data_IF_780553961597
#
_entry.id   IF_780553961597
#
_cell.length_a   1.000
_cell.length_b   1.000
_cell.length_c   1.000
_cell.angle_alpha   90.00
_cell.angle_beta   90.00
_cell.angle_gamma   90.00
#
_symmetry.space_group_name_H-M   'P 1'
#
loop_
_entity.id
_entity.type
_entity.pdbx_description
1 polymer ?
#
# COMPACT_ATOMS: atom_id res chain seq x y z
N UNK A 1 -6.99 0.10 15.86
CA UNK A 1 -6.49 0.40 14.52
C UNK A 1 -7.48 0.70 13.73
N UNK A 2 -7.33 2.01 13.29
CA UNK A 2 -8.52 2.17 12.00
C UNK A 2 -8.40 2.16 10.49
N UNK A 3 -9.11 1.47 10.28
CA UNK A 3 -8.45 0.69 8.78
C UNK A 3 -10.27 0.28 8.10
N UNK A 4 -11.26 1.15 8.96
CA UNK A 4 -12.82 1.14 7.96
C UNK A 4 -12.43 1.56 6.57
N UNK A 5 -13.08 0.92 6.21
CA UNK A 5 -13.51 2.29 4.61
C UNK A 5 -14.69 1.46 3.69
N UNK A 6 -15.81 2.62 3.37
CA UNK A 6 -16.62 2.33 2.84
C UNK A 6 -16.39 1.43 1.86
N UNK A 7 -17.78 0.13 1.44
CA UNK A 7 -17.38 -0.74 0.29
C UNK A 7 -17.53 0.55 -0.96
N UNK A 8 -16.87 -0.31 -1.94
CA UNK A 8 -16.78 0.32 -3.06
C UNK A 8 -16.62 1.37 -3.29
N UNK A 9 -16.18 2.56 -2.20
CA UNK A 9 -15.91 3.65 -2.04
C UNK A 9 -17.38 4.61 -2.79
N UNK A 10 -18.45 4.16 -2.09
CA UNK A 10 -19.43 4.76 -1.51
C UNK A 10 -19.76 5.48 -0.91
N UNK A 11 -20.43 6.65 -1.10
CA UNK A 11 -20.37 8.26 -0.28
C UNK A 11 -19.12 8.31 1.04
N UNK A 12 -17.97 8.05 -0.19
CA UNK A 12 -16.74 7.93 0.73
C UNK A 12 -16.13 9.53 1.27
N UNK A 13 -16.65 10.39 0.54
CA UNK A 13 -16.49 11.82 1.18
C UNK A 13 -17.24 12.20 2.18
N UNK A 14 -18.40 11.38 2.25
CA UNK A 14 -19.38 11.93 3.31
C UNK A 14 -18.96 11.19 4.39
N UNK A 15 -18.63 9.31 4.35
CA UNK A 15 -18.87 9.11 5.63
C UNK A 15 -17.29 8.70 6.18
N UNK A 16 -16.40 8.71 5.43
CA UNK A 16 -14.56 8.83 6.04
C UNK A 16 -14.63 9.30 7.09
N UNK A 17 -15.43 10.93 6.95
CA UNK A 17 -14.24 11.60 8.41
C UNK A 17 -15.45 11.61 9.47
N UNK A 18 -16.28 11.29 9.26
CA UNK A 18 -17.37 10.80 10.65
C UNK A 18 -16.81 9.57 10.72
N UNK A 19 -16.52 8.57 9.92
CA UNK A 19 -15.95 7.54 10.67
C UNK A 19 -14.91 7.52 11.41
N UNK A 20 -13.88 8.42 11.46
CA UNK A 20 -12.76 8.40 12.16
C UNK A 20 -12.89 9.48 13.22
N UNK A 21 -13.70 10.56 13.19
CA UNK A 21 -14.17 11.49 14.53
C UNK A 21 -14.87 10.27 15.11
N UNK A 22 -15.69 9.38 14.79
CA UNK A 22 -16.23 8.12 16.13
C UNK A 22 -15.23 7.49 16.62
N UNK A 23 -13.97 7.09 16.01
CA UNK A 23 -12.56 6.67 16.01
C UNK A 23 -12.11 6.98 17.06
N UNK A 24 -11.69 8.41 17.00
CA UNK A 24 -10.93 9.42 17.94
C UNK A 24 -11.79 9.40 19.06
N UNK A 25 -13.48 9.45 19.13
CA UNK A 25 -13.48 9.79 20.40
C UNK A 25 -14.04 8.64 21.17
N UNK A 26 -13.76 7.29 20.25
CA UNK A 26 -13.23 5.85 20.97
C UNK A 26 -12.06 5.85 21.95
N UNK A 27 -10.89 6.35 20.88
CA UNK A 27 -9.88 6.21 21.60
C UNK A 27 -9.47 6.86 22.84
N UNK A 28 -10.42 8.37 22.65
CA UNK A 28 -9.66 9.12 23.56
C UNK A 28 -10.98 8.84 25.23
N UNK A 29 -12.04 8.05 24.88
CA UNK A 29 -12.45 7.50 26.19
C UNK A 29 -11.79 6.61 26.94
N UNK A 30 -11.35 5.34 26.02
CA UNK A 30 -10.70 4.65 27.11
C UNK A 30 -8.73 4.86 26.46
N UNK A 31 -8.50 5.71 26.24
CA UNK A 31 -6.67 5.83 26.31
C UNK A 31 -5.90 5.26 25.69
N UNK A 32 -6.61 5.11 24.01
CA UNK A 32 -6.27 4.27 22.90
C UNK A 32 -4.90 5.10 22.49
N UNK A 33 -4.42 3.94 22.08
CA UNK A 33 -3.73 5.24 20.51
C UNK A 33 -4.40 4.42 18.91
N UNK A 34 -4.40 5.15 18.36
CA UNK A 34 -4.71 5.08 16.90
C UNK A 34 -4.00 4.78 16.20
N UNK A 35 -3.76 3.44 15.44
CA UNK A 35 -3.57 3.13 14.69
C UNK A 35 -3.49 3.34 13.21
N UNK A 36 -3.37 4.22 12.19
CA UNK A 36 -4.12 4.64 10.92
C UNK A 36 -2.84 3.85 9.93
N UNK A 37 -3.14 3.09 8.72
CA UNK A 37 -2.27 2.52 7.82
C UNK A 37 -2.80 4.12 6.68
N UNK A 38 -1.64 4.76 6.45
CA UNK A 38 -1.32 5.76 5.63
C UNK A 38 -1.39 5.38 4.05
N UNK A 39 -1.48 6.79 3.44
CA UNK A 39 -1.11 6.41 1.97
C UNK A 39 -0.59 7.28 1.35
N UNK A 40 -0.01 7.40 0.17
CA UNK A 40 1.05 7.78 -0.50
C UNK A 40 0.01 9.13 -1.30
N UNK A 41 -1.21 9.11 -1.20
CA UNK A 41 -2.33 10.36 -1.92
C UNK A 41 -2.71 11.24 -1.12
N UNK A 42 -1.61 11.46 -0.28
CA UNK A 42 -1.75 13.12 0.78
C UNK A 42 -0.89 13.89 -0.40
N UNK A 43 0.12 13.19 -0.94
CA UNK A 43 1.20 13.91 -1.47
C UNK A 43 1.23 14.43 -3.11
N UNK A 44 1.22 15.82 -3.51
CA UNK A 44 1.56 16.25 -4.52
C UNK A 44 2.90 16.15 -5.36
N UNK A 45 2.36 16.10 -6.66
CA UNK A 45 3.65 16.72 -7.77
C UNK A 45 5.00 17.50 -7.14
N UNK A 46 4.46 18.63 -6.34
CA UNK A 46 5.55 19.14 -5.52
C UNK A 46 6.59 18.80 -5.09
N UNK A 47 6.36 17.72 -4.50
CA UNK A 47 7.34 16.48 -3.37
C UNK A 47 7.82 15.65 -4.39
N UNK A 48 7.50 14.85 -5.41
CA UNK A 48 8.16 14.23 -6.25
C UNK A 48 9.05 14.38 -7.06
N UNK A 49 10.21 13.34 -6.97
CA UNK A 49 9.55 11.82 -6.99
C UNK A 49 9.90 11.05 -5.45
N UNK A 50 11.01 11.53 -5.01
CA UNK A 50 11.18 10.90 -3.01
C UNK A 50 10.45 12.27 -2.19
N UNK A 51 9.83 11.05 -1.65
CA UNK A 51 8.92 11.65 -0.17
C UNK A 51 9.12 11.60 0.97
N UNK A 52 9.05 11.97 1.97
CA UNK A 52 9.65 11.83 3.33
C UNK A 52 8.50 12.01 4.06
N UNK A 53 8.39 11.29 5.19
CA UNK A 53 7.52 12.28 6.32
C UNK A 53 7.23 14.02 6.61
N UNK A 54 8.65 14.45 6.33
CA UNK A 54 8.30 15.92 6.53
C UNK A 54 7.91 16.30 5.63
N UNK A 55 7.67 15.71 4.02
CA UNK A 55 7.17 16.63 2.91
C UNK A 55 6.07 17.45 2.78
N UNK A 56 5.73 18.03 2.46
CA UNK A 56 3.96 18.55 2.67
C UNK A 56 3.13 18.21 1.90
N UNK A 57 2.10 18.00 2.11
CA UNK A 57 1.06 16.95 1.80
C UNK A 57 0.07 18.25 1.09
N UNK A 58 0.17 18.03 -0.01
CA UNK A 58 -0.66 19.10 -1.21
C UNK A 58 -0.68 18.36 -1.88
N UNK A 59 -2.18 17.43 -1.15
CA UNK A 59 -3.20 16.41 -2.49
C UNK A 59 -3.96 17.40 -3.94
N UNK A 60 -3.53 16.56 -5.02
CA UNK A 60 -4.49 17.15 -6.09
C UNK A 60 -5.81 16.60 -5.92
N UNK A 61 -5.50 15.20 -5.81
CA UNK A 61 -6.98 14.33 -5.76
C UNK A 61 -7.76 15.05 -4.65
N UNK A 62 -9.38 14.62 -4.83
CA UNK A 62 -10.44 14.71 -3.82
C UNK A 62 -10.01 13.86 -2.70
N UNK A 63 -9.95 12.39 -3.20
CA UNK A 63 -9.65 11.17 -1.94
C UNK A 63 -8.86 12.07 -1.14
N UNK A 64 -7.13 12.36 -2.17
CA UNK A 64 -5.69 12.78 -1.13
C UNK A 64 -6.41 13.91 -0.55
N UNK A 65 -7.06 14.80 -0.72
CA UNK A 65 -7.83 16.24 0.02
C UNK A 65 -8.34 15.57 1.48
N UNK A 66 -8.73 14.56 1.37
CA UNK A 66 -9.75 13.67 2.53
C UNK A 66 -8.70 13.29 3.08
N UNK A 67 -7.87 12.32 2.62
CA UNK A 67 -6.77 11.77 3.23
C UNK A 67 -6.14 12.90 4.53
N UNK A 68 -5.33 13.48 3.42
CA UNK A 68 -4.63 15.02 4.22
C UNK A 68 -5.43 15.18 5.65
N UNK A 69 -6.90 15.68 5.34
CA UNK A 69 -8.19 16.07 6.17
C UNK A 69 -8.31 15.14 7.05
N UNK A 70 -8.33 13.82 6.96
CA UNK A 70 -8.07 12.85 8.10
C UNK A 70 -7.03 12.63 9.05
N UNK A 71 -5.66 13.00 8.28
CA UNK A 71 -4.43 13.41 9.61
C UNK A 71 -3.98 14.65 10.01
N UNK A 72 -4.69 15.50 9.20
CA UNK A 72 -4.98 17.03 10.17
C UNK A 72 -6.02 16.50 11.63
N UNK A 73 -6.66 15.90 11.61
CA UNK A 73 -7.64 15.58 12.87
C UNK A 73 -7.11 14.76 13.59
N UNK A 74 -6.40 13.60 13.27
CA UNK A 74 -5.52 12.74 13.93
C UNK A 74 -4.64 13.73 15.12
N UNK A 75 -3.80 14.75 14.16
CA UNK A 75 -2.92 15.63 14.73
C UNK A 75 -3.15 16.44 15.74
N UNK A 76 -4.17 17.05 15.80
CA UNK A 76 -5.22 18.14 16.44
C UNK A 76 -5.54 17.11 17.96
N UNK A 77 -6.61 15.71 17.85
CA UNK A 77 -6.59 14.85 18.85
C UNK A 77 -5.43 14.06 19.53
N UNK A 78 -3.90 13.97 18.69
CA UNK A 78 -2.76 13.83 18.90
C UNK A 78 -2.27 14.96 20.30
N UNK A 79 -2.49 16.19 20.03
CA UNK A 79 -2.51 17.81 20.82
C UNK A 79 -3.14 17.82 22.15
N UNK A 80 -4.59 16.80 21.84
CA UNK A 80 -5.76 16.46 22.98
C UNK A 80 -5.52 15.66 23.92
N UNK A 81 -4.51 14.33 23.58
CA UNK A 81 -3.85 13.69 24.48
C UNK A 81 -4.08 11.89 23.91
N UNK A 82 -4.75 12.25 22.38
CA UNK A 82 -5.16 10.45 21.76
C UNK A 82 -3.78 10.45 20.91
N UNK A 83 -2.76 9.26 21.46
CA UNK A 83 -1.74 9.20 20.68
C UNK A 83 -1.87 8.43 19.81
N UNK A 84 -1.30 8.96 18.57
CA UNK A 84 -1.62 8.63 17.18
C UNK A 84 -0.03 7.90 16.20
N UNK A 85 -0.40 6.64 15.71
CA UNK A 85 0.63 6.55 14.48
C UNK A 85 0.17 6.14 13.34
N UNK A 86 0.93 6.70 12.25
CA UNK A 86 0.35 6.57 11.17
C UNK A 86 1.82 5.46 10.25
N UNK A 87 1.55 4.06 9.60
CA UNK A 87 2.25 3.51 8.84
C UNK A 87 1.94 4.00 7.58
N UNK A 88 2.77 4.16 6.90
CA UNK A 88 2.26 4.58 5.04
C UNK A 88 3.39 3.61 4.10
N UNK A 89 2.56 3.31 3.60
CA UNK A 89 3.17 2.18 2.60
C UNK A 89 2.64 2.48 0.88
N UNK A 90 3.20 1.77 -0.31
CA UNK A 90 2.64 1.69 -1.43
C UNK A 90 1.78 1.12 -1.50
N UNK A 91 0.96 0.84 -2.86
CA UNK A 91 0.14 -0.21 -2.75
C UNK A 91 0.41 -1.41 -2.95
N UNK A 92 -0.49 -1.95 -2.33
CA UNK A 92 -0.46 -3.18 -1.55
C UNK A 92 -0.96 -4.50 -2.08
N UNK A 93 -0.04 -5.30 -2.12
CA UNK A 93 -0.05 -6.83 -2.89
C UNK A 93 -0.13 -7.80 -1.43
N UNK A 94 -0.08 -9.17 -1.60
CA UNK A 94 -0.24 -10.35 -0.96
C UNK A 94 -1.28 -11.24 -0.38
N UNK A 95 -1.48 -12.15 -0.04
CA UNK A 95 -2.68 -12.73 1.44
C UNK A 95 -3.65 -11.96 1.52
N UNK A 96 -4.52 -11.92 1.75
CA UNK A 96 -5.74 -11.05 2.09
C UNK A 96 -5.59 -9.16 1.67
N UNK A 97 -4.83 -9.02 0.97
CA UNK A 97 -4.57 -7.98 0.49
C UNK A 97 -6.53 -7.51 0.01
N UNK A 98 -7.06 -8.03 -0.36
CA UNK A 98 -8.63 -7.78 -0.82
C UNK A 98 -8.57 -6.94 -2.01
N UNK A 99 -9.01 -5.93 -1.86
CA UNK A 99 -9.63 -4.96 -3.01
C UNK A 99 -8.41 -4.00 -3.28
N UNK A 100 -7.85 -4.34 -4.35
CA UNK A 100 -6.33 -3.40 -4.63
C UNK A 100 -5.95 -3.63 -5.95
N UNK A 101 -4.58 -2.50 -6.58
CA UNK A 101 -4.54 -2.38 -7.99
C UNK A 101 -4.12 -3.87 -8.21
N UNK A 102 -3.19 -4.78 -7.46
CA UNK A 102 -2.33 -6.04 -8.09
C UNK A 102 -3.79 -6.53 -8.42
N UNK A 103 -4.76 -7.04 -7.74
CA UNK A 103 -5.91 -8.23 -7.86
C UNK A 103 -6.88 -7.73 -8.86
N UNK A 104 -6.54 -6.62 -9.16
CA UNK A 104 -7.69 -5.87 -10.20
C UNK A 104 -7.12 -5.10 -11.67
N UNK A 105 -6.22 -4.90 -11.14
CA UNK A 105 -5.58 -4.25 -12.70
C UNK A 105 -4.46 -4.72 -13.50
N UNK A 106 -3.62 -5.30 -12.63
CA UNK A 106 -2.35 -6.60 -12.33
C UNK A 106 -2.70 -8.01 -12.97
N UNK A 107 -3.04 -8.54 -12.28
CA UNK A 107 -3.75 -10.07 -12.57
C UNK A 107 -5.17 -10.27 -12.64
N UNK A 108 -5.94 -11.31 -12.91
CA UNK A 108 -7.20 -11.74 -13.10
C UNK A 108 -7.02 -13.01 -11.87
N UNK A 109 -7.58 -13.04 -10.48
CA UNK A 109 -7.91 -13.73 -9.38
C UNK A 109 -8.69 -14.79 -10.12
N UNK A 110 -8.73 -15.58 -9.37
CA UNK A 110 -9.51 -17.22 -9.72
C UNK A 110 -9.00 -17.97 -10.70
N UNK A 111 -7.87 -17.57 -11.97
CA UNK A 111 -7.39 -17.77 -13.34
C UNK A 111 -5.78 -18.00 -13.20
N UNK A 112 -4.92 -19.10 -13.73
CA UNK A 112 -4.02 -19.12 -14.04
C UNK A 112 -3.16 -18.02 -14.80
N UNK A 113 -2.21 -17.26 -14.48
CA UNK A 113 -1.38 -15.94 -15.00
C UNK A 113 -1.25 -16.27 -16.63
N UNK A 114 -2.16 -15.48 -17.03
CA UNK A 114 -2.10 -15.16 -18.38
C UNK A 114 -1.24 -14.20 -18.71
N UNK A 115 -1.32 -13.12 -18.59
CA UNK A 115 -0.99 -12.02 -18.86
C UNK A 115 -0.76 -10.89 -17.62
N UNK A 116 0.50 -9.83 -17.61
CA UNK A 116 0.52 -9.16 -16.71
C UNK A 116 0.30 -7.57 -16.82
N UNK A 117 -0.99 -7.26 -16.23
CA UNK A 117 -1.64 -5.64 -16.78
C UNK A 117 -0.61 -4.74 -16.55
N UNK A 118 -0.50 -3.76 -17.10
CA UNK A 118 0.62 -2.73 -16.57
C UNK A 118 -0.49 -1.91 -16.59
N UNK A 119 -0.36 -0.89 -15.26
CA UNK A 119 -1.47 0.45 -15.64
C UNK A 119 -0.21 1.63 -15.76
N UNK A 120 0.90 1.14 -15.14
CA UNK A 120 2.22 2.38 -15.65
C UNK A 120 2.65 2.75 -16.77
N UNK A 121 3.34 3.61 -17.15
CA UNK A 121 4.01 3.74 -18.16
C UNK A 121 5.07 2.98 -18.22
N UNK A 122 6.08 2.83 -19.02
CA UNK A 122 7.58 2.07 -19.53
C UNK A 122 7.80 3.29 -18.67
N UNK A 123 9.14 2.40 -17.80
CA UNK A 123 10.24 2.85 -17.09
C UNK A 123 9.61 3.83 -16.27
N UNK A 124 8.64 4.13 -16.16
CA UNK A 124 7.61 4.57 -14.36
C UNK A 124 8.13 3.64 -13.57
N UNK A 125 8.52 4.12 -12.73
CA UNK A 125 8.86 3.28 -11.32
C UNK A 125 7.59 3.31 -11.01
N UNK A 126 7.05 2.48 -9.59
CA UNK A 126 6.19 2.22 -8.75
C UNK A 126 6.49 1.30 -7.07
N UNK A 127 5.74 2.38 -6.13
CA UNK A 127 5.91 1.35 -5.08
C UNK A 127 4.52 0.47 -4.33
N UNK A 128 5.46 -0.89 -3.85
CA UNK A 128 4.65 -1.90 -3.49
C UNK A 128 4.79 -1.98 -2.48
N UNK A 129 3.88 -2.50 -1.94
CA UNK A 129 3.86 -3.01 -0.04
C UNK A 129 3.03 -4.66 0.09
N UNK A 130 4.10 -5.30 0.48
CA UNK A 130 3.45 -6.74 1.09
C UNK A 130 2.93 -6.20 1.86
N UNK A 131 1.83 -6.78 2.10
CA UNK A 131 0.68 -6.95 3.33
C UNK A 131 1.33 -7.38 4.81
N UNK A 132 1.61 -8.38 4.56
CA UNK A 132 2.51 -9.34 5.74
C UNK A 132 3.11 -8.65 6.42
N UNK A 133 4.36 -7.99 5.42
CA UNK A 133 5.32 -7.13 5.95
C UNK A 133 4.97 -5.62 6.36
N UNK A 134 3.91 -5.61 6.10
CA UNK A 134 2.89 -3.86 6.24
C UNK A 134 2.66 -4.26 7.50
N UNK A 135 2.06 -5.55 7.66
CA UNK A 135 1.86 -5.91 9.25
C UNK A 135 2.51 -6.13 10.60
N UNK A 136 3.66 -6.62 9.90
CA UNK A 136 4.46 -6.86 11.24
C UNK A 136 5.09 -5.40 11.17
N UNK A 137 5.39 -4.19 10.16
CA UNK A 137 6.04 -3.12 10.97
C UNK A 137 5.37 -2.83 11.86
N UNK A 138 3.54 -2.55 11.21
CA UNK A 138 2.92 -1.91 12.20
C UNK A 138 2.65 -2.62 13.90
N UNK A 139 2.71 -3.93 13.66
CA UNK A 139 3.06 -4.44 14.90
C UNK A 139 4.68 -4.38 15.80
N UNK A 140 5.22 -4.16 15.62
CA UNK A 140 6.36 -4.31 15.44
C UNK A 140 6.58 -2.81 16.26
N UNK A 141 6.35 -1.61 15.49
CA UNK A 141 5.52 -0.20 16.35
C UNK A 141 4.42 -0.53 17.13
N UNK A 142 3.88 -0.88 17.34
CA UNK A 142 3.19 -0.88 18.57
C UNK A 142 3.77 -1.60 19.54
N UNK A 143 4.40 -2.41 19.50
CA UNK A 143 5.22 -3.10 20.47
C UNK A 143 5.90 -2.00 21.36
N UNK A 144 6.44 -1.25 20.71
CA UNK A 144 7.23 -0.08 20.85
C UNK A 144 6.13 1.26 21.15
N UNK A 145 5.33 1.45 21.20
CA UNK A 145 4.25 2.61 21.43
C UNK A 145 5.06 3.42 22.62
N UNK A 146 5.09 2.74 24.09
CA UNK A 146 5.41 3.93 24.55
C UNK A 146 7.06 4.90 24.51
N UNK A 147 7.58 4.44 23.17
CA UNK A 147 8.92 4.98 22.73
C UNK A 147 8.59 6.23 21.48
N UNK A 148 7.25 5.84 21.07
CA UNK A 148 6.56 6.54 20.22
C UNK A 148 6.14 8.45 20.64
N UNK A 149 6.22 9.46 19.68
CA UNK A 149 6.13 10.21 20.42
C UNK A 149 4.48 10.01 20.05
N UNK A 150 3.89 11.25 20.76
CA UNK A 150 1.75 11.52 21.04
C UNK A 150 1.71 11.49 19.35
N UNK A 151 2.18 12.34 18.21
CA UNK A 151 1.42 11.75 17.09
C UNK A 151 2.91 11.15 16.36
N UNK A 152 3.05 10.14 15.51
CA UNK A 152 4.43 9.24 14.89
C UNK A 152 3.44 9.13 13.60
N UNK A 153 4.81 9.20 12.73
CA UNK A 153 3.81 8.88 11.44
C UNK A 153 5.56 8.31 10.92
N UNK A 154 5.49 6.85 10.55
CA UNK A 154 6.62 6.40 9.44
C UNK A 154 6.31 5.96 7.81
N UNK A 155 7.09 5.99 6.98
CA UNK A 155 7.13 5.79 6.16
C UNK A 155 7.83 4.25 5.67
N UNK A 156 6.72 3.12 4.91
CA UNK A 156 7.83 1.77 4.22
C UNK A 156 8.44 2.18 3.01
N UNK A 157 9.13 1.34 2.58
CA UNK A 157 9.66 1.47 1.39
C UNK A 157 9.10 0.78 0.46
N UNK A 158 8.94 -0.47 1.12
CA UNK A 158 8.45 -1.95 0.66
C UNK A 158 9.09 -2.37 -0.51
N UNK A 159 8.55 -2.42 -1.62
CA UNK A 159 9.18 -2.98 -3.03
C UNK A 159 8.89 -1.87 -4.09
N UNK A 160 10.30 -1.20 -4.36
CA UNK A 160 10.90 -0.20 -5.21
C UNK A 160 10.67 -0.77 -6.79
N UNK A 161 9.46 -0.73 -7.44
CA UNK A 161 9.57 -1.64 -8.91
C UNK A 161 9.89 -0.65 -9.69
N UNK A 162 11.26 -0.25 -10.14
CA UNK A 162 12.10 0.93 -10.67
C UNK A 162 11.88 0.98 -11.92
N UNK A 163 11.28 -0.21 -12.95
CA UNK A 163 10.84 0.23 -14.07
C UNK A 163 9.64 -0.02 -14.44
N UNK A 164 8.76 -0.65 -13.76
CA UNK A 164 7.33 -1.41 -13.81
C UNK A 164 7.85 -2.39 -14.32
N UNK A 165 8.79 -3.45 -14.22
CA UNK A 165 8.66 -4.66 -14.81
C UNK A 165 9.17 -5.64 -13.54
N UNK A 166 9.32 -5.45 -12.29
CA UNK A 166 9.88 -5.95 -11.34
C UNK A 166 9.08 -7.17 -10.74
N UNK A 167 8.08 -6.90 -11.10
CA UNK A 167 6.68 -7.58 -10.20
C UNK A 167 6.13 -8.58 -11.33
N UNK A 168 6.15 -8.49 -12.59
CA UNK A 168 6.15 -9.16 -14.10
C UNK A 168 7.12 -9.90 -14.29
N UNK A 169 8.49 -9.53 -13.58
CA UNK A 169 9.58 -10.70 -13.40
C UNK A 169 9.41 -11.61 -12.34
N UNK A 170 8.85 -11.00 -11.12
CA UNK A 170 8.57 -11.97 -10.27
C UNK A 170 8.12 -13.41 -10.26
N UNK A 171 6.69 -13.05 -11.26
CA UNK A 171 6.13 -14.18 -11.38
C UNK A 171 6.29 -14.50 -12.23
N UNK A 172 7.30 -14.20 -13.40
CA UNK A 172 7.64 -14.92 -14.31
C UNK A 172 8.30 -15.97 -13.51
N UNK A 173 9.19 -15.48 -12.47
CA UNK A 173 10.33 -16.63 -11.56
C UNK A 173 9.59 -17.80 -10.89
N UNK A 174 8.36 -17.12 -10.46
CA UNK A 174 7.55 -17.89 -9.62
C UNK A 174 6.60 -18.97 -10.36
N UNK A 175 6.28 -18.94 -11.94
CA UNK A 175 5.67 -19.71 -12.36
C UNK A 175 6.15 -20.38 -13.25
N UNK A 176 7.72 -20.18 -13.90
CA UNK A 176 8.93 -20.47 -14.45
C UNK A 176 8.51 -20.61 -16.02
N UNK A 177 8.12 -19.74 -16.31
CA UNK A 177 7.43 -19.06 -17.53
C UNK A 177 7.64 -17.60 -17.91
N UNK A 178 7.71 -17.17 -19.13
CA UNK A 178 7.55 -15.62 -18.86
C UNK A 178 5.83 -15.41 -19.74
N UNK A 179 5.22 -14.79 -19.49
CA UNK A 179 4.31 -13.91 -19.41
C UNK A 179 3.97 -12.66 -20.35
N UNK A 180 3.02 -12.30 -21.11
CA UNK A 180 3.34 -11.55 -21.90
C UNK A 180 2.53 -9.72 -21.46
N UNK A 181 3.34 -8.81 -20.85
CA UNK A 181 2.60 -7.45 -20.73
C UNK A 181 1.66 -6.88 -21.63
N UNK A 182 0.36 -6.46 -20.97
CA UNK A 182 -0.30 -5.99 -21.22
C UNK A 182 -0.93 -4.30 -21.17
N UNK A 183 -0.94 -3.11 -21.76
CA UNK A 183 -1.26 -2.18 -21.25
C UNK A 183 -2.68 -2.02 -20.83
N UNK A 184 -2.47 -1.15 -19.70
CA UNK A 184 -3.78 -0.93 -18.84
C UNK A 184 -4.86 -0.08 -19.94
N UNK A 185 -6.26 -0.46 -19.89
CA UNK A 185 -6.90 -0.15 -20.76
C UNK A 185 -7.65 1.55 -20.21
N UNK A 186 -6.52 1.96 -19.80
CA UNK A 186 -7.12 3.60 -19.55
C UNK A 186 -7.97 4.26 -20.21
N UNK A 187 -8.13 4.54 -21.56
CA UNK A 187 -9.34 4.71 -22.72
C UNK A 187 -10.37 4.50 -22.20
N UNK A 188 -10.64 3.30 -22.04
CA UNK A 188 -12.03 2.17 -21.49
C UNK A 188 -12.43 2.76 -20.53
N UNK A 189 -11.55 2.95 -19.62
CA UNK A 189 -12.08 3.44 -18.04
C UNK A 189 -12.84 5.13 -18.05
N UNK A 190 -11.61 5.89 -19.01
CA UNK A 190 -12.15 7.60 -19.53
C UNK A 190 -13.72 7.12 -20.35
N UNK A 191 -14.35 6.35 -21.06
CA UNK A 191 -15.06 6.04 -21.37
C UNK A 191 -16.42 5.80 -20.44
N UNK A 192 -16.07 4.88 -19.73
CA UNK A 192 -16.99 4.11 -19.11
C UNK A 192 -17.55 5.18 -17.37
N UNK A 193 -16.32 6.33 -17.21
CA UNK A 193 -15.83 7.36 -16.03
C UNK A 193 -17.87 7.46 -15.64
N UNK A 194 -18.49 8.04 -17.20
CA UNK A 194 -19.59 9.27 -16.24
C UNK A 194 -20.49 8.13 -15.76
N UNK A 195 -20.67 7.02 -16.44
CA UNK A 195 -21.75 5.85 -16.04
C UNK A 195 -21.47 5.14 -14.65
N UNK A 196 -20.35 4.93 -14.15
CA UNK A 196 -19.36 4.12 -13.35
C UNK A 196 -18.39 4.92 -12.48
N UNK A 197 -18.89 5.00 -11.65
CA UNK A 197 -18.13 6.13 -10.63
C UNK A 197 -17.13 5.72 -9.77
N UNK A 198 -16.66 3.90 -9.71
CA UNK A 198 -15.16 3.83 -9.41
C UNK A 198 -14.08 3.76 -10.29
N UNK A 199 -14.83 4.38 -12.07
CA UNK A 199 -13.90 4.07 -13.17
C UNK A 199 -13.60 5.73 -12.62
N UNK A 200 -14.13 6.81 -12.48
CA UNK A 200 -13.50 8.04 -12.11
C UNK A 200 -12.43 7.96 -11.12
N UNK A 201 -13.13 7.61 -9.48
CA UNK A 201 -12.16 7.18 -8.98
C UNK A 201 -10.44 6.61 -9.28
N UNK A 202 -10.52 5.80 -10.04
CA UNK A 202 -9.80 5.13 -10.68
C UNK A 202 -8.94 5.88 -11.61
N UNK A 203 -9.56 6.68 -12.47
CA UNK A 203 -9.01 7.83 -13.00
C UNK A 203 -7.95 8.86 -12.59
N UNK A 204 -8.32 9.48 -10.95
CA UNK A 204 -8.03 10.42 -10.22
C UNK A 204 -6.69 9.80 -9.68
N UNK A 205 -6.71 8.72 -9.69
CA UNK A 205 -5.29 7.82 -9.56
C UNK A 205 -3.94 7.41 -10.55
N UNK A 206 -4.29 8.06 -11.66
CA UNK A 206 -3.59 7.70 -12.76
C UNK A 206 -2.03 8.31 -12.54
N UNK A 207 -2.40 9.61 -12.07
CA UNK A 207 -1.04 9.98 -11.99
C UNK A 207 0.25 9.24 -11.01
N UNK A 208 -0.12 8.50 -10.28
CA UNK A 208 0.94 8.14 -9.73
C UNK A 208 1.27 6.70 -10.48
N UNK A 209 0.84 6.29 -11.45
CA UNK A 209 1.25 5.45 -12.46
C UNK A 209 1.86 5.97 -13.90
N UNK A 210 1.74 7.25 -13.68
CA UNK A 210 2.52 8.34 -14.61
C UNK A 210 3.81 8.94 -14.54
N UNK A 211 3.92 9.15 -13.09
CA UNK A 211 5.34 10.27 -12.34
C UNK A 211 5.49 8.78 -11.19
N UNK A 212 7.52 8.68 -11.34
CA UNK A 212 7.58 7.93 -9.98
C UNK A 212 7.31 8.73 -8.44
N UNK A 213 7.13 8.18 -7.76
CA UNK A 213 6.69 7.94 -6.26
C UNK A 213 7.49 7.16 -5.62
N UNK A 214 8.73 7.29 -5.01
CA UNK A 214 8.73 7.01 -3.74
C UNK A 214 9.06 7.51 -2.32
N UNK A 215 8.63 6.79 -1.42
CA UNK A 215 8.68 7.00 -0.31
C UNK A 215 9.67 6.44 0.80
N UNK A 216 10.78 6.84 1.28
CA UNK A 216 11.95 6.57 2.23
C UNK A 216 11.10 6.37 3.76
N UNK A 217 12.23 5.14 3.89
CA UNK A 217 12.38 4.43 5.10
C UNK A 217 12.80 4.57 6.10
N UNK A 218 14.07 5.74 6.46
CA UNK A 218 14.72 6.26 6.77
C UNK A 218 14.57 6.34 8.25
N UNK A 219 13.46 6.71 8.71
CA UNK A 219 13.16 6.89 9.88
C UNK A 219 12.14 6.02 10.62
N UNK A 220 11.88 5.13 9.80
CA UNK A 220 11.77 3.68 9.98
C UNK A 220 12.72 3.01 10.83
N UNK A 221 13.69 2.55 9.64
CA UNK A 221 14.90 2.37 10.14
C UNK A 221 15.70 2.81 11.28
N UNK A 222 15.83 3.93 11.44
CA UNK A 222 16.36 4.58 12.70
C UNK A 222 15.64 4.58 13.88
N UNK A 223 14.53 4.04 13.88
CA UNK A 223 13.46 3.80 14.81
C UNK A 223 13.62 1.99 15.17
N UNK A 224 13.46 1.32 14.18
CA UNK A 224 12.97 -0.07 14.39
C UNK A 224 14.63 -0.97 14.24
N UNK A 225 15.54 -0.46 13.61
CA UNK A 225 16.59 -0.82 13.27
C UNK A 225 16.61 -1.52 11.76
N UNK A 226 15.66 -2.30 11.14
CA UNK A 226 15.37 -2.57 9.93
C UNK A 226 13.82 -2.36 9.81
N UNK A 227 13.37 -2.76 8.54
CA UNK A 227 12.17 -2.63 7.73
C UNK A 227 12.25 -4.06 7.54
N UNK A 228 10.92 -4.55 8.40
CA UNK A 228 10.50 -6.08 7.52
C UNK A 228 10.40 -6.19 6.44
N UNK A 229 11.22 -7.50 5.56
CA UNK A 229 11.31 -7.46 4.15
C UNK A 229 11.07 -8.92 3.83
N UNK A 230 10.09 -9.29 3.09
CA UNK A 230 10.04 -10.84 2.52
C UNK A 230 10.73 -10.64 0.90
N UNK A 231 11.31 -11.59 0.76
CA UNK A 231 11.76 -11.74 -0.44
C UNK A 231 10.70 -11.67 -1.66
N UNK A 232 10.99 -10.79 -2.79
CA UNK A 232 10.00 -10.28 -3.87
C UNK A 232 9.08 -11.94 -4.37
N UNK A 233 10.24 -12.79 -4.25
CA UNK A 233 9.56 -14.15 -4.89
C UNK A 233 8.99 -14.96 -3.93
N UNK A 234 9.24 -15.01 -2.78
CA UNK A 234 8.38 -15.68 -1.77
C UNK A 234 6.69 -15.02 -1.65
N UNK A 235 6.94 -13.53 -1.36
CA UNK A 235 5.64 -12.67 -1.43
C UNK A 235 4.87 -13.13 -2.61
N UNK A 236 5.19 -12.91 -3.63
CA UNK A 236 4.91 -13.26 -5.01
C UNK A 236 4.36 -14.43 -5.17
N UNK A 237 4.96 -15.87 -4.81
CA UNK A 237 4.54 -16.86 -4.45
C UNK A 237 3.19 -17.04 -3.35
N UNK A 238 3.39 -16.29 -2.41
CA UNK A 238 2.56 -16.45 -1.01
C UNK A 238 0.69 -15.78 -2.09
N UNK A 239 1.24 -14.33 -2.58
CA UNK A 239 0.38 -13.61 -3.26
C UNK A 239 -0.66 -14.21 -4.58
N UNK A 240 -0.01 -15.19 -5.36
CA UNK A 240 -0.51 -15.79 -6.45
C UNK A 240 -1.42 -17.08 -5.71
N UNK A 241 -0.68 -17.86 -4.77
CA UNK A 241 -1.44 -18.95 -3.93
C UNK A 241 -2.85 -18.30 -3.70
N UNK A 242 -2.63 -17.62 -2.33
CA UNK A 242 -4.00 -16.60 -1.98
C UNK A 242 -4.93 -16.40 -3.18
N UNK A 243 -4.29 -16.01 -4.13
CA UNK A 243 -5.40 -15.37 -5.39
C UNK A 243 -5.93 -16.41 -6.66
N UNK A 244 -5.72 -17.86 -5.73
CA UNK A 244 -5.75 -18.69 -6.88
C UNK A 244 -5.09 -18.92 -8.48
N UNK A 245 -4.14 -18.36 -8.41
CA UNK A 245 -3.76 -17.86 -9.83
C UNK A 245 -2.28 -18.74 -10.11
N UNK A 246 -2.32 -19.70 -9.39
CA UNK A 246 -1.19 -21.24 -9.90
C UNK A 246 -1.34 -21.65 -10.98
N UNK A 247 -0.95 -22.34 -11.71
CA UNK A 247 -0.92 -23.34 -12.82
C UNK A 247 -0.83 -24.46 -12.12
N UNK A 248 -1.77 -25.58 -12.32
CA UNK A 248 -1.84 -26.57 -12.48
C UNK A 248 -0.74 -27.64 -12.42
N UNK A 249 0.07 -28.06 -11.17
CA UNK A 249 0.98 -28.91 -11.38
C UNK A 249 2.48 -28.02 -10.96
N UNK A 250 2.54 -26.33 -10.23
CA UNK A 250 3.62 -25.97 -9.89
C UNK A 250 4.11 -25.89 -8.50
N UNK A 251 4.95 -27.35 -8.64
CA UNK A 251 5.33 -27.48 -7.14
C UNK A 251 6.39 -26.40 -6.25
N UNK A 252 6.30 -26.09 -5.15
CA UNK A 252 6.83 -24.97 -4.37
C UNK A 252 8.12 -25.36 -4.33
N UNK A 253 8.65 -26.56 -5.10
CA UNK A 253 10.64 -26.99 -4.75
C UNK A 253 11.37 -26.57 -5.48
N UNK A 254 11.23 -25.44 -6.00
CA UNK A 254 12.70 -24.51 -6.62
C UNK A 254 13.12 -23.35 -5.98
N UNK A 255 12.40 -22.67 -5.16
CA UNK A 255 12.95 -21.73 -4.49
C UNK A 255 13.65 -21.91 -3.20
N UNK A 256 14.58 -20.88 -3.04
CA UNK A 256 15.50 -21.10 -2.34
C UNK A 256 15.38 -20.60 -0.78
N UNK A 257 15.46 -21.80 0.18
CA UNK A 257 14.97 -22.03 1.36
C UNK A 257 15.36 -20.50 1.91
N UNK A 258 14.59 -20.26 2.72
CA UNK A 258 15.28 -18.77 4.18
C UNK A 258 16.00 -19.80 5.23
N UNK A 259 17.47 -18.35 4.49
CA UNK A 259 18.80 -19.04 5.45
C UNK A 259 17.92 -17.63 6.40
N UNK A 260 17.77 -18.53 7.84
CA UNK A 260 17.56 -18.40 9.12
C UNK A 260 18.50 -17.72 9.68
N UNK A 261 19.29 -16.29 9.41
CA UNK A 261 20.71 -16.09 10.15
C UNK A 261 20.30 -16.08 11.78
N UNK A 262 19.98 -17.23 12.15
CA UNK A 262 19.66 -17.34 13.95
C UNK A 262 21.25 -16.32 14.27
N UNK A 263 20.36 -15.12 15.11
CA UNK A 263 21.15 -14.66 16.45
C UNK A 263 21.90 -15.57 17.28
N UNK A 264 22.57 -16.31 17.02
CA UNK A 264 23.44 -16.80 18.65
C UNK A 264 23.82 -15.27 19.14
N UNK A 265 23.63 -15.48 20.67
CA UNK A 265 23.69 -15.27 22.21
C UNK A 265 24.19 -13.70 22.04
#
# INVERSE_FOLDING_TARGET
MHAVNPPGYRDWEKLVLPMLDNTISAAKAVGARILLPGTVYNYGPDVFPVVTEDSPQNALTRKGKIRVEMERRLQAAAMEGVPVLIVRAGDFFGPGAGNNWFSQGVIKPGKPVASFGNPGSRGVGHQWAYLPDVAETMLRLVDRSRDLPPFAVFHMEGVWDHDGQQMRHAIERVLGRRIPAKPFPWWLLRLAAPFVPMFRELGEMRYLWRTPVRMTNDKLVAFLGDEPRTSLDLAMLATLKDLECMDAGVSSAGLPKHQNTGRAA
#
